data_IF_999012721161
#
_entry.id   IF_999012721161
#
_cell.length_a   1.000
_cell.length_b   1.000
_cell.length_c   1.000
_cell.angle_alpha   90.00
_cell.angle_beta   90.00
_cell.angle_gamma   90.00
#
_symmetry.space_group_name_H-M   'P 1'
#
loop_
_entity.id
_entity.type
_entity.pdbx_description
1 polymer ?
#
# COMPACT_ATOMS: atom_id res chain seq x y z
N UNK A 1 22.48 -21.35 19.95
CA UNK A 1 22.29 -20.50 18.42
C UNK A 1 21.73 -21.47 17.40
N UNK A 2 22.19 -23.01 17.44
CA UNK A 2 20.91 -23.90 16.72
C UNK A 2 19.66 -23.94 16.36
N UNK A 3 19.21 -23.56 17.50
CA UNK A 3 17.63 -23.03 17.38
C UNK A 3 17.04 -22.05 17.03
N UNK A 4 18.01 -21.37 16.28
CA UNK A 4 17.51 -19.82 15.73
C UNK A 4 17.32 -20.03 14.36
N UNK A 5 18.41 -21.06 13.97
CA UNK A 5 18.62 -21.67 12.82
C UNK A 5 17.31 -22.55 12.45
N UNK A 6 17.18 -23.33 12.97
CA UNK A 6 15.93 -24.33 12.97
C UNK A 6 14.96 -23.84 13.03
N UNK A 7 14.98 -22.91 13.50
CA UNK A 7 13.40 -22.10 13.23
C UNK A 7 13.31 -21.39 12.03
N UNK A 8 14.72 -20.86 11.43
CA UNK A 8 14.81 -20.40 10.43
C UNK A 8 14.11 -20.95 8.90
N UNK A 9 14.76 -22.55 9.25
CA UNK A 9 14.92 -23.88 8.10
C UNK A 9 13.12 -23.83 7.92
N UNK A 10 12.16 -24.18 9.19
CA UNK A 10 11.35 -23.91 9.14
C UNK A 10 10.29 -23.34 8.13
N UNK A 11 10.82 -21.78 9.03
CA UNK A 11 9.87 -20.85 8.43
C UNK A 11 10.65 -20.62 6.57
N UNK A 12 11.54 -21.23 6.17
CA UNK A 12 12.14 -21.42 4.78
C UNK A 12 11.30 -22.52 4.03
N UNK A 13 11.19 -23.71 4.25
CA UNK A 13 10.64 -24.48 4.15
C UNK A 13 8.98 -24.26 3.92
N UNK A 14 8.55 -23.79 4.85
CA UNK A 14 6.40 -23.82 4.57
C UNK A 14 6.58 -22.41 3.27
N UNK A 15 8.04 -21.78 3.09
CA UNK A 15 7.53 -21.17 1.48
C UNK A 15 8.26 -22.24 0.25
N UNK A 16 7.74 -23.26 0.84
CA UNK A 16 7.51 -24.57 -0.84
C UNK A 16 6.52 -24.82 -0.74
N UNK A 17 6.40 -25.68 -1.91
CA UNK A 17 5.15 -25.98 -1.74
C UNK A 17 5.08 -27.28 -0.89
N UNK A 18 4.20 -28.36 -1.32
CA UNK A 18 3.08 -28.72 -0.39
C UNK A 18 3.98 -30.25 -0.20
N UNK A 19 4.19 -30.44 -1.48
CA UNK A 19 5.07 -32.11 -1.55
C UNK A 19 6.43 -31.53 -1.60
N UNK A 20 7.17 -30.51 -1.60
CA UNK A 20 8.12 -30.30 -1.64
C UNK A 20 8.60 -29.86 -0.38
N UNK A 21 8.06 -29.14 0.45
CA UNK A 21 8.46 -29.67 1.59
C UNK A 21 8.38 -30.64 2.65
N UNK A 22 7.56 -31.47 2.14
CA UNK A 22 7.53 -32.77 2.84
C UNK A 22 8.61 -33.92 2.48
N UNK A 23 9.48 -33.67 1.00
CA UNK A 23 10.08 -34.28 0.57
C UNK A 23 11.48 -33.57 0.91
N UNK A 24 11.88 -32.49 1.19
CA UNK A 24 12.98 -31.52 1.88
C UNK A 24 13.19 -31.96 3.32
N UNK A 25 12.01 -31.81 4.01
CA UNK A 25 11.76 -31.99 5.40
C UNK A 25 12.78 -33.55 5.35
N UNK A 26 11.93 -34.42 4.99
CA UNK A 26 12.48 -35.95 4.87
C UNK A 26 13.86 -36.11 4.40
N UNK A 27 14.44 -35.16 3.68
CA UNK A 27 15.75 -35.43 3.29
C UNK A 27 16.89 -34.96 3.96
N UNK A 28 16.04 -33.97 5.21
CA UNK A 28 16.59 -33.12 6.04
C UNK A 28 17.18 -34.10 7.27
N UNK A 29 15.87 -34.85 7.69
CA UNK A 29 15.64 -35.92 9.01
C UNK A 29 16.69 -36.88 8.47
N UNK A 30 16.91 -37.67 7.08
CA UNK A 30 17.75 -38.89 6.68
C UNK A 30 19.16 -37.97 6.86
N UNK A 31 19.52 -37.28 6.41
CA UNK A 31 21.21 -36.61 5.98
C UNK A 31 21.86 -36.16 7.33
N UNK A 32 20.87 -35.56 8.57
CA UNK A 32 21.23 -35.61 10.02
C UNK A 32 22.37 -34.22 9.79
N UNK A 33 21.90 -33.16 8.74
CA UNK A 33 23.06 -32.11 8.51
C UNK A 33 22.64 -31.17 9.41
N UNK A 34 23.87 -30.75 9.32
CA UNK A 34 23.95 -29.21 10.62
C UNK A 34 23.13 -28.02 9.96
N UNK A 35 22.38 -27.32 10.79
CA UNK A 35 21.45 -26.57 10.81
C UNK A 35 21.62 -25.84 9.71
N UNK A 36 23.24 -24.90 9.74
CA UNK A 36 23.52 -23.63 8.59
C UNK A 36 23.51 -24.43 7.22
N UNK A 37 23.91 -25.58 7.00
CA UNK A 37 23.60 -26.30 5.58
C UNK A 37 22.69 -26.56 5.18
N UNK A 38 21.58 -26.98 5.81
CA UNK A 38 20.37 -27.34 5.55
C UNK A 38 19.77 -26.11 5.24
N UNK A 39 19.95 -24.71 5.77
CA UNK A 39 19.39 -23.25 5.69
C UNK A 39 19.80 -23.09 4.14
N UNK A 40 21.17 -23.20 3.96
CA UNK A 40 21.53 -22.59 2.60
C UNK A 40 20.86 -23.64 1.51
N UNK A 41 21.12 -24.66 1.99
CA UNK A 41 20.47 -25.03 0.59
C UNK A 41 18.68 -25.12 0.54
N UNK A 42 17.92 -25.27 1.51
CA UNK A 42 16.73 -24.62 1.25
C UNK A 42 16.54 -23.22 0.45
N UNK A 43 17.90 -22.27 1.06
CA UNK A 43 17.28 -21.34 0.37
C UNK A 43 18.04 -20.80 -0.66
N UNK A 44 18.82 -21.63 -1.10
CA UNK A 44 19.26 -21.85 -2.11
C UNK A 44 18.51 -22.19 -3.24
N UNK A 45 17.64 -23.51 -3.33
CA UNK A 45 16.17 -24.47 -3.64
C UNK A 45 15.32 -23.00 -4.25
N UNK A 46 14.90 -22.47 -3.29
CA UNK A 46 13.84 -21.08 -3.21
C UNK A 46 14.70 -20.04 -3.86
N UNK A 47 15.52 -19.61 -4.39
CA UNK A 47 16.41 -18.77 -4.57
C UNK A 47 16.30 -18.96 -6.31
N UNK A 48 16.61 -20.53 -6.44
CA UNK A 48 16.94 -20.15 -8.03
C UNK A 48 15.15 -20.91 -8.71
N UNK A 49 14.42 -21.51 -8.00
CA UNK A 49 12.78 -21.43 -8.03
C UNK A 49 11.95 -19.89 -8.43
N UNK A 50 12.20 -19.48 -7.41
CA UNK A 50 12.04 -17.47 -7.60
C UNK A 50 12.91 -17.06 -9.03
N UNK A 51 13.84 -17.19 -9.63
CA UNK A 51 14.51 -16.73 -10.68
C UNK A 51 13.59 -17.45 -12.04
N UNK A 52 13.31 -18.78 -11.58
CA UNK A 52 12.69 -19.35 -12.65
C UNK A 52 11.44 -18.81 -13.23
N UNK A 53 10.51 -18.18 -12.00
CA UNK A 53 9.36 -17.76 -12.07
C UNK A 53 9.65 -16.18 -12.43
N UNK A 54 10.63 -15.62 -12.62
CA UNK A 54 11.27 -14.41 -12.83
C UNK A 54 11.45 -14.43 -14.49
N UNK A 55 11.21 -14.99 -14.98
CA UNK A 55 11.55 -15.70 -16.25
C UNK A 55 9.62 -15.07 -17.34
N UNK A 56 8.91 -15.54 -16.18
CA UNK A 56 7.62 -14.59 -16.68
C UNK A 56 7.22 -13.60 -17.08
N UNK A 57 6.61 -12.94 -17.56
CA UNK A 57 6.40 -11.65 -17.42
C UNK A 57 5.49 -10.97 -16.51
N UNK A 58 4.82 -11.96 -15.62
CA UNK A 58 4.01 -11.18 -14.44
C UNK A 58 4.38 -10.87 -13.28
N UNK A 59 5.61 -10.97 -13.02
CA UNK A 59 5.88 -10.88 -11.62
C UNK A 59 6.57 -8.94 -12.04
N UNK A 60 7.22 -9.48 -12.91
CA UNK A 60 7.75 -7.89 -13.88
C UNK A 60 6.33 -7.04 -13.94
N UNK A 61 5.14 -7.00 -14.57
CA UNK A 61 3.72 -6.43 -14.67
C UNK A 61 3.13 -5.96 -13.29
N UNK A 62 3.58 -6.90 -12.35
CA UNK A 62 3.17 -6.82 -10.73
C UNK A 62 4.04 -5.47 -10.45
N UNK A 63 5.80 -5.76 -10.27
CA UNK A 63 6.30 -4.82 -9.98
C UNK A 63 6.23 -3.21 -10.85
N UNK A 64 6.46 -3.39 -11.89
CA UNK A 64 6.29 -2.06 -12.82
C UNK A 64 4.59 -1.79 -12.49
N UNK A 65 4.03 -1.97 -12.97
CA UNK A 65 2.87 -1.76 -12.81
C UNK A 65 1.69 -1.54 -11.55
N UNK A 66 2.09 -1.77 -10.80
CA UNK A 66 1.69 -1.97 -9.24
C UNK A 66 2.18 -1.42 -8.00
N UNK A 67 3.47 -2.06 -7.99
CA UNK A 67 4.36 -2.28 -6.48
C UNK A 67 4.82 -0.58 -6.52
N UNK A 68 5.64 -0.65 -7.94
CA UNK A 68 6.95 0.79 -7.50
C UNK A 68 5.46 2.05 -7.66
N UNK A 69 4.75 2.04 -8.54
CA UNK A 69 3.85 4.04 -9.36
C UNK A 69 2.75 3.33 -7.76
N UNK A 70 2.32 2.36 -7.31
CA UNK A 70 1.05 2.32 -6.29
C UNK A 70 1.09 2.20 -5.22
N UNK A 71 2.27 1.92 -4.76
CA UNK A 71 2.92 1.38 -3.72
C UNK A 71 3.63 2.97 -3.52
N UNK A 72 4.58 3.77 -4.31
CA UNK A 72 4.68 5.22 -4.14
C UNK A 72 3.99 5.92 -4.21
N UNK A 73 2.74 6.05 -4.56
CA UNK A 73 1.54 7.18 -4.88
C UNK A 73 0.60 7.24 -3.20
N UNK A 74 0.64 5.73 -2.75
CA UNK A 74 0.12 5.43 -1.48
C UNK A 74 0.61 6.03 -0.60
N UNK A 75 2.11 5.86 -0.36
CA UNK A 75 3.26 6.17 0.36
C UNK A 75 3.10 7.66 0.46
N UNK A 76 2.86 8.67 -0.78
CA UNK A 76 3.07 10.16 -0.46
C UNK A 76 1.47 10.79 0.07
N UNK A 77 0.23 10.13 -0.25
CA UNK A 77 -0.76 10.16 0.00
C UNK A 77 -1.41 9.84 1.65
N UNK A 78 -0.40 8.85 1.77
CA UNK A 78 -0.92 8.57 3.57
C UNK A 78 -0.24 9.34 4.08
N UNK A 79 1.27 9.89 3.70
CA UNK A 79 1.82 10.72 4.53
C UNK A 79 1.09 12.21 4.21
N UNK A 80 1.05 12.84 3.22
CA UNK A 80 0.41 13.82 3.49
C UNK A 80 -1.21 14.21 4.37
N UNK A 81 -1.84 13.47 3.74
CA UNK A 81 -3.30 13.00 4.77
C UNK A 81 -2.75 13.20 6.17
N UNK A 82 -1.94 12.01 6.64
CA UNK A 82 -1.74 11.92 7.71
C UNK A 82 -1.37 13.56 8.30
N UNK A 83 -0.57 14.10 7.37
CA UNK A 83 0.19 15.67 8.52
C UNK A 83 -0.96 16.28 8.46
N UNK A 84 -2.05 16.42 7.39
CA UNK A 84 -2.64 17.72 7.42
C UNK A 84 -3.90 17.20 8.75
N UNK A 85 -4.32 15.44 9.06
CA UNK A 85 -4.90 15.57 9.97
C UNK A 85 -4.21 15.24 11.83
N UNK A 86 -2.67 15.77 11.45
CA UNK A 86 -1.79 15.93 12.35
C UNK A 86 -2.25 17.59 13.11
N UNK A 87 -2.20 17.93 12.30
CA UNK A 87 -2.51 19.60 12.65
C UNK A 87 -4.01 19.72 13.12
N UNK A 88 -4.75 19.14 13.01
CA UNK A 88 -6.00 18.99 13.13
C UNK A 88 -6.27 18.21 14.53
N UNK A 89 -5.52 17.16 15.04
CA UNK A 89 -5.92 16.01 15.87
C UNK A 89 -4.78 17.05 17.14
N UNK A 90 -3.91 17.61 16.68
CA UNK A 90 -3.06 18.51 17.41
C UNK A 90 -4.06 19.73 18.17
N UNK A 91 -4.71 20.35 17.14
CA UNK A 91 -5.82 21.20 17.49
C UNK A 91 -7.18 21.09 18.64
N UNK A 92 -7.68 19.69 18.34
CA UNK A 92 -9.17 19.13 18.50
C UNK A 92 -8.48 18.29 20.10
N UNK A 93 -7.43 18.15 20.21
CA UNK A 93 -6.72 16.65 21.10
C UNK A 93 -6.10 17.43 22.52
N UNK A 94 -4.73 18.15 21.46
CA UNK A 94 -4.11 18.77 22.90
C UNK A 94 -4.17 20.28 23.49
N UNK A 95 -5.23 21.07 22.52
CA UNK A 95 -5.64 22.12 22.70
C UNK A 95 -7.20 21.86 22.50
N UNK A 96 -7.76 21.41 22.78
CA UNK A 96 -9.44 21.68 23.48
C UNK A 96 -9.95 22.70 24.06
N UNK A 97 -11.17 22.97 23.74
CA UNK A 97 -11.43 24.38 24.24
C UNK A 97 -12.92 24.17 23.90
N UNK A 98 -13.72 24.65 25.08
CA UNK A 98 -15.39 24.54 24.56
C UNK A 98 -15.69 25.15 23.20
N UNK A 99 -15.03 26.41 23.53
CA UNK A 99 -15.16 27.24 22.39
C UNK A 99 -15.41 26.95 20.74
N UNK A 100 -15.03 24.92 20.86
CA UNK A 100 -15.02 24.76 19.25
C UNK A 100 -16.03 24.10 19.11
N UNK A 101 -17.08 24.14 20.01
CA UNK A 101 -18.58 23.58 19.94
C UNK A 101 -19.60 24.74 20.27
N UNK A 102 -19.35 25.93 20.73
CA UNK A 102 -20.62 27.20 21.33
C UNK A 102 -21.03 27.67 19.65
N UNK A 103 -19.68 27.71 18.46
CA UNK A 103 -20.56 29.11 17.67
C UNK A 103 -20.90 27.85 16.79
N UNK A 104 -22.23 28.31 15.82
CA UNK A 104 -21.86 27.40 14.72
C UNK A 104 -21.11 27.00 13.43
N UNK A 105 -20.31 28.04 13.31
CA UNK A 105 -19.56 27.68 12.40
C UNK A 105 -18.23 26.75 13.12
N UNK A 106 -17.94 26.63 13.93
CA UNK A 106 -16.86 25.97 14.99
C UNK A 106 -17.48 24.72 15.02
N UNK A 107 -18.81 24.07 14.82
CA UNK A 107 -19.25 22.87 14.80
C UNK A 107 -19.81 22.44 13.85
N UNK A 108 -19.88 23.75 12.21
CA UNK A 108 -19.49 23.22 11.36
C UNK A 108 -17.80 22.74 10.77
N UNK A 109 -16.80 23.29 10.79
CA UNK A 109 -15.90 22.84 11.07
C UNK A 109 -15.26 21.41 11.50
N UNK A 110 -15.74 21.33 12.67
CA UNK A 110 -15.15 20.14 13.48
C UNK A 110 -16.33 18.66 12.82
N UNK A 111 -17.51 18.83 12.14
CA UNK A 111 -18.08 17.68 11.17
C UNK A 111 -17.54 17.50 10.43
N UNK A 112 -16.93 18.89 9.55
CA UNK A 112 -16.12 18.80 8.75
C UNK A 112 -15.13 17.64 8.44
N UNK A 113 -13.91 18.37 9.09
CA UNK A 113 -12.81 17.83 9.63
C UNK A 113 -13.17 16.09 9.84
N UNK A 114 -14.20 15.75 10.52
CA UNK A 114 -14.10 14.38 10.83
C UNK A 114 -14.66 13.95 9.46
N UNK A 115 -15.96 14.33 8.77
CA UNK A 115 -15.72 13.57 7.81
C UNK A 115 -15.27 13.24 6.65
N UNK A 116 -14.26 14.40 6.25
CA UNK A 116 -13.00 14.56 5.42
C UNK A 116 -12.22 13.09 6.06
N UNK A 117 -11.61 13.11 7.26
CA UNK A 117 -10.62 12.12 7.91
C UNK A 117 -11.33 10.57 7.46
N UNK A 118 -12.86 10.58 7.78
CA UNK A 118 -13.00 9.20 7.54
C UNK A 118 -13.38 8.70 6.49
N UNK A 119 -13.18 9.83 5.09
CA UNK A 119 -13.89 9.79 3.96
C UNK A 119 -12.03 9.12 3.56
N UNK A 120 -11.25 10.01 4.22
CA UNK A 120 -9.90 9.50 3.63
C UNK A 120 -9.49 7.64 3.92
N UNK A 121 -10.10 7.56 5.21
CA UNK A 121 -9.37 6.77 6.02
C UNK A 121 -10.30 5.26 5.02
N UNK A 122 -11.35 5.59 4.65
CA UNK A 122 -12.25 4.60 3.86
C UNK A 122 -11.40 4.60 2.51
N UNK A 123 -11.07 5.64 2.09
CA UNK A 123 -10.16 5.99 0.47
C UNK A 123 -8.82 4.75 0.54
N UNK A 124 -8.10 5.41 1.87
CA UNK A 124 -7.14 4.52 1.77
C UNK A 124 -7.17 2.68 1.87
N UNK A 125 -8.17 2.29 3.11
CA UNK A 125 -8.29 1.05 3.13
C UNK A 125 -8.77 0.49 1.88
N UNK A 126 -9.42 0.70 1.16
CA UNK A 126 -10.47 0.85 -0.17
C UNK A 126 -9.05 0.19 -1.24
N UNK A 127 -8.83 1.50 -1.64
CA UNK A 127 -6.99 1.38 -2.20
C UNK A 127 -6.08 -0.01 -1.92
N UNK A 128 -5.63 0.07 -1.39
CA UNK A 128 -4.62 -0.26 -0.68
C UNK A 128 -5.24 -2.18 -0.48
N UNK A 129 -6.51 -2.28 -0.41
CA UNK A 129 -7.49 -3.71 -0.17
C UNK A 129 -7.01 -3.96 -1.68
N UNK A 130 -7.42 -3.55 -2.71
CA UNK A 130 -7.56 -3.58 -4.15
C UNK A 130 -6.39 -3.77 -4.33
N UNK A 131 -5.67 -3.25 -4.24
CA UNK A 131 -3.77 -3.08 -4.74
C UNK A 131 -3.14 -4.74 -4.41
N UNK A 132 -3.98 -4.70 -3.03
CA UNK A 132 -3.20 -5.70 -2.55
C UNK A 132 -3.52 -7.46 -3.04
N UNK A 133 -5.45 -7.42 -3.11
CA UNK A 133 -5.49 -8.24 -3.35
C UNK A 133 -5.01 -8.64 -5.09
N UNK A 134 -4.93 -7.31 -5.90
CA UNK A 134 -4.69 -7.64 -7.27
C UNK A 134 -2.94 -8.23 -7.52
N UNK A 135 -2.07 -7.77 -6.67
CA UNK A 135 -1.19 -7.97 -6.71
C UNK A 135 -1.50 -9.61 -6.10
N UNK A 136 -1.37 -9.91 -5.15
CA UNK A 136 -2.00 -11.05 -4.76
C UNK A 136 -2.55 -12.34 -5.73
N UNK A 137 -3.07 -11.74 -6.67
CA UNK A 137 -3.78 -12.74 -7.76
C UNK A 137 -3.13 -12.64 -9.06
N UNK A 138 -2.10 -11.58 -9.38
CA UNK A 138 -1.54 -11.89 -10.62
C UNK A 138 -0.26 -12.19 -10.27
N UNK A 139 0.29 -12.22 -8.76
CA UNK A 139 2.01 -12.74 -8.57
C UNK A 139 2.01 -13.69 -7.57
N UNK A 140 0.87 -14.19 -7.39
CA UNK A 140 0.98 -15.52 -6.03
C UNK A 140 2.11 -16.21 -5.74
N UNK A 141 3.12 -16.57 -7.06
CA UNK A 141 3.82 -17.56 -7.01
C UNK A 141 5.28 -16.70 -6.01
N UNK A 142 5.04 -15.49 -6.46
CA UNK A 142 6.62 -14.56 -5.71
C UNK A 142 5.76 -13.45 -4.93
N UNK A 143 4.65 -13.81 -4.45
CA UNK A 143 4.03 -13.15 -3.58
C UNK A 143 4.62 -12.43 -2.16
N UNK A 144 5.68 -13.24 -1.36
CA UNK A 144 6.35 -13.10 -0.60
C UNK A 144 7.42 -12.21 -1.08
N UNK A 145 8.40 -11.92 -2.43
CA UNK A 145 8.89 -10.88 -3.02
C UNK A 145 8.44 -9.63 -3.09
N UNK A 146 6.91 -9.77 -3.90
CA UNK A 146 6.35 -8.66 -4.23
C UNK A 146 5.87 -8.07 -3.44
N UNK A 147 5.53 -8.69 -2.31
CA UNK A 147 4.61 -8.27 -1.22
C UNK A 147 5.67 -7.53 -0.43
N UNK A 148 7.08 -8.23 0.26
CA UNK A 148 7.69 -7.31 0.60
C UNK A 148 8.75 -6.23 -0.30
N UNK A 149 8.38 -5.94 -1.32
CA UNK A 149 8.80 -5.14 -2.07
C UNK A 149 8.13 -3.42 -1.93
N UNK A 150 6.71 -4.33 -2.27
CA UNK A 150 6.12 -3.07 -1.79
C UNK A 150 5.82 -2.60 -0.31
N UNK A 151 6.14 -3.72 0.82
CA UNK A 151 6.33 -2.77 1.92
C UNK A 151 7.27 -1.75 2.25
N UNK A 152 8.92 -2.45 1.40
CA UNK A 152 9.72 -1.84 0.86
C UNK A 152 9.49 -0.37 0.86
N UNK A 153 8.50 0.21 -0.83
CA UNK A 153 8.22 1.14 -1.20
C UNK A 153 7.48 1.95 -0.34
N UNK A 154 6.65 1.28 0.01
CA UNK A 154 5.61 1.72 0.98
C UNK A 154 6.31 2.78 2.35
N UNK A 155 7.15 2.37 2.89
CA UNK A 155 8.09 3.13 3.19
C UNK A 155 8.73 3.24 3.30
N UNK A 156 10.09 3.42 1.93
CA UNK A 156 10.78 3.58 1.58
C UNK A 156 10.49 4.78 0.84
N UNK A 157 9.26 5.35 0.44
CA UNK A 157 9.07 6.43 -0.56
C UNK A 157 9.26 7.67 0.51
N UNK A 158 9.49 7.67 1.46
CA UNK A 158 8.68 8.89 2.22
C UNK A 158 9.97 9.20 3.50
N UNK A 159 11.09 8.28 3.22
CA UNK A 159 12.29 8.06 3.90
C UNK A 159 13.48 9.69 3.51
N UNK A 160 13.40 10.78 4.33
CA UNK A 160 14.13 11.43 4.39
C UNK A 160 13.20 12.87 4.11
N UNK A 161 11.58 12.48 3.50
CA UNK A 161 10.55 13.19 3.26
C UNK A 161 9.79 13.84 4.13
N UNK A 162 9.61 15.14 4.27
CA UNK A 162 9.31 15.91 5.06
C UNK A 162 7.55 17.06 4.32
N UNK A 163 6.57 16.41 4.33
CA UNK A 163 5.33 17.21 3.39
C UNK A 163 5.48 18.87 3.40
N UNK A 164 4.59 19.79 2.78
CA UNK A 164 4.75 20.81 2.96
C UNK A 164 3.84 21.50 3.99
N UNK A 165 2.87 20.55 4.64
CA UNK A 165 2.50 20.81 6.03
C UNK A 165 3.55 21.04 6.94
N UNK A 166 4.72 19.70 6.88
CA UNK A 166 5.84 19.70 7.99
C UNK A 166 6.46 20.87 8.15
N UNK A 167 6.62 21.30 6.62
CA UNK A 167 8.06 22.59 6.38
C UNK A 167 7.34 23.57 6.64
N UNK A 168 6.29 24.20 6.95
CA UNK A 168 5.47 25.39 7.38
C UNK A 168 5.22 25.64 8.40
N UNK A 169 6.19 27.46 8.73
CA UNK A 169 6.88 27.45 10.13
C UNK A 169 5.84 27.43 10.87
N UNK A 170 4.76 28.17 10.40
CA UNK A 170 2.99 27.81 11.36
C UNK A 170 2.76 26.59 11.94
N UNK A 171 3.59 25.63 11.65
CA UNK A 171 2.90 24.23 12.07
C UNK A 171 4.00 23.86 12.92
N UNK A 172 4.90 24.68 13.58
CA UNK A 172 6.25 24.11 13.73
C UNK A 172 6.48 23.47 15.10
N UNK A 173 5.21 24.49 15.78
CA UNK A 173 4.95 23.97 17.34
C UNK A 173 3.97 21.96 17.31
N UNK A 174 3.23 21.84 16.18
CA UNK A 174 2.69 20.76 15.85
C UNK A 174 3.64 19.60 15.87
N UNK A 175 4.71 20.12 14.83
CA UNK A 175 5.57 19.37 14.39
C UNK A 175 6.90 18.84 15.12
N UNK A 176 6.81 19.60 16.44
CA UNK A 176 7.91 19.58 17.16
C UNK A 176 7.76 18.19 18.35
N UNK A 177 6.56 18.11 18.15
CA UNK A 177 5.82 16.52 19.00
C UNK A 177 6.52 15.43 17.90
N UNK A 178 6.78 14.13 18.54
CA UNK A 178 7.50 13.35 17.56
C UNK A 178 5.85 12.49 17.65
N UNK A 179 5.42 12.72 17.82
CA UNK A 179 3.69 11.61 17.70
C UNK A 179 2.85 12.08 16.82
N UNK A 180 3.07 13.38 16.53
CA UNK A 180 2.09 14.08 15.21
C UNK A 180 3.33 14.12 13.75
N UNK A 181 4.50 14.31 13.96
CA UNK A 181 5.54 14.13 12.87
C UNK A 181 5.96 12.79 12.60
N UNK A 182 5.96 11.68 13.21
CA UNK A 182 6.32 10.33 12.78
C UNK A 182 5.56 9.50 13.38
N UNK A 183 4.98 9.36 14.73
CA UNK A 183 3.76 8.85 14.92
C UNK A 183 3.07 8.14 14.55
N UNK A 184 2.07 9.71 14.33
CA UNK A 184 0.59 9.29 13.80
C UNK A 184 1.01 9.03 12.30
N UNK A 185 1.77 9.64 11.20
CA UNK A 185 1.78 9.05 9.82
C UNK A 185 1.86 7.86 9.46
N UNK A 186 2.93 7.06 10.27
CA UNK A 186 3.11 5.51 10.66
C UNK A 186 2.37 4.77 11.07
N UNK A 187 1.48 5.38 11.92
CA UNK A 187 0.31 4.90 12.61
C UNK A 187 -0.62 4.64 11.37
N UNK A 188 -0.88 5.50 10.63
CA UNK A 188 -2.15 5.65 9.67
C UNK A 188 -1.64 4.67 8.29
N UNK A 189 -0.17 4.88 8.14
CA UNK A 189 0.02 3.79 7.30
C UNK A 189 0.46 2.47 7.34
N UNK A 190 0.51 2.20 8.92
CA UNK A 190 0.30 0.77 9.16
C UNK A 190 -0.97 0.56 9.08
N UNK A 191 -1.64 1.07 9.94
CA UNK A 191 -3.16 0.40 9.98
C UNK A 191 -3.64 0.70 8.80
N UNK A 192 -3.83 2.04 7.85
CA UNK A 192 -4.77 2.01 6.90
C UNK A 192 -4.45 1.91 6.02
N UNK A 193 -2.98 1.17 5.81
CA UNK A 193 -2.46 0.80 4.31
C UNK A 193 -1.84 -0.56 4.07
N UNK A 194 -0.76 -0.89 4.96
CA UNK A 194 -0.14 -1.87 5.08
C UNK A 194 -1.06 -3.17 5.59
N UNK A 195 -2.09 -3.01 6.34
CA UNK A 195 -2.85 -4.33 7.27
C UNK A 195 -4.17 -4.93 5.89
N UNK A 196 -4.89 -3.36 5.36
CA UNK A 196 -5.42 -3.90 4.17
C UNK A 196 -5.05 -4.29 3.34
N UNK A 197 -3.21 -3.98 2.45
CA UNK A 197 -3.14 -4.59 1.77
C UNK A 197 -2.75 -6.13 1.81
N UNK A 198 -1.97 -6.32 3.08
CA UNK A 198 -1.71 -7.89 3.40
C UNK A 198 -2.96 -8.17 3.40
N UNK A 199 -4.24 -8.08 3.99
CA UNK A 199 -5.34 -8.61 3.94
C UNK A 199 -5.85 -9.34 2.43
N UNK A 200 -5.55 -8.18 1.89
CA UNK A 200 -5.90 -8.06 0.14
C UNK A 200 -5.28 -9.13 -0.91
N UNK A 201 -3.99 -8.73 -0.94
CA UNK A 201 -2.75 -9.75 -0.74
C UNK A 201 -3.23 -11.34 0.12
N UNK A 202 -3.14 -11.92 0.46
CA UNK A 202 -3.72 -12.77 1.48
C UNK A 202 -5.44 -13.75 0.66
N UNK A 203 -5.85 -13.04 0.20
CA UNK A 203 -6.94 -13.41 -0.61
C UNK A 203 -6.74 -13.17 -1.79
N UNK A 204 -6.26 -12.58 -2.51
CA UNK A 204 -6.15 -12.90 -4.24
C UNK A 204 -5.10 -13.74 -4.15
N UNK A 205 -4.22 -14.13 -3.34
CA UNK A 205 -3.33 -15.60 -3.63
C UNK A 205 -4.49 -16.77 -3.32
N UNK A 206 -5.63 -16.67 -2.27
CA UNK A 206 -6.65 -18.11 -1.84
C UNK A 206 -7.52 -17.64 -3.24
N UNK A 207 -7.66 -17.04 -3.69
CA UNK A 207 -8.97 -16.69 -4.60
C UNK A 207 -8.11 -15.47 -5.80
N UNK A 208 -8.25 -16.73 -7.03
CA UNK A 208 -7.57 -15.84 -8.02
C UNK A 208 -8.37 -14.83 -8.92
N UNK A 209 -9.61 -14.81 -8.58
CA UNK A 209 -10.90 -13.85 -9.23
C UNK A 209 -11.91 -13.87 -7.90
N UNK A 210 -12.13 -12.59 -8.06
CA UNK A 210 -13.60 -12.39 -6.89
C UNK A 210 -14.62 -12.59 -7.95
N UNK A 211 -16.43 -13.10 -7.30
CA UNK A 211 -17.44 -13.58 -7.99
C UNK A 211 -17.70 -12.17 -8.52
N UNK A 212 -18.37 -11.58 -9.74
CA UNK A 212 -18.59 -10.39 -10.53
C UNK A 212 -19.40 -9.54 -9.73
N UNK A 213 -20.07 -9.62 -8.67
CA UNK A 213 -20.76 -8.70 -7.92
C UNK A 213 -20.10 -7.88 -7.36
N UNK A 214 -19.32 -8.14 -6.31
CA UNK A 214 -18.20 -7.98 -5.79
C UNK A 214 -17.04 -7.56 -6.15
N UNK A 215 -16.51 -7.91 -7.31
CA UNK A 215 -16.12 -6.85 -8.49
C UNK A 215 -16.49 -5.54 -8.33
N UNK A 216 -17.60 -5.81 -9.16
CA UNK A 216 -18.39 -4.67 -9.19
C UNK A 216 -19.19 -3.02 -8.08
N UNK A 217 -19.25 -4.15 -7.10
CA UNK A 217 -19.29 -3.01 -6.28
C UNK A 217 -17.87 -2.24 -5.81
N UNK A 218 -16.92 -3.17 -5.35
CA UNK A 218 -15.57 -2.68 -5.40
C UNK A 218 -14.80 -1.90 -6.23
N UNK A 219 -15.27 -1.55 -8.00
CA UNK A 219 -15.31 -0.83 -9.42
C UNK A 219 -16.04 0.82 -8.56
N UNK A 220 -17.12 0.42 -8.38
CA UNK A 220 -18.20 1.60 -8.25
C UNK A 220 -17.61 2.36 -6.79
N UNK A 221 -17.11 1.55 -5.85
CA UNK A 221 -16.66 2.57 -4.73
C UNK A 221 -15.35 2.85 -4.82
N UNK A 222 -14.28 2.20 -5.38
CA UNK A 222 -13.24 2.84 -5.77
C UNK A 222 -13.05 4.01 -6.64
N UNK A 223 -13.66 3.75 -7.63
CA UNK A 223 -14.10 5.02 -8.87
C UNK A 223 -14.41 5.98 -8.36
N UNK A 224 -15.41 5.97 -7.32
CA UNK A 224 -16.28 6.77 -6.69
C UNK A 224 -15.18 7.22 -5.41
N UNK A 225 -14.56 7.01 -4.55
CA UNK A 225 -13.90 7.40 -4.04
C UNK A 225 -12.48 8.20 -4.54
N UNK A 226 -12.11 7.45 -5.28
CA UNK A 226 -11.16 8.12 -6.50
C UNK A 226 -11.65 9.52 -6.83
N UNK A 227 -12.53 9.37 -7.60
CA UNK A 227 -12.89 10.82 -7.84
C UNK A 227 -13.24 11.97 -6.97
N UNK A 228 -13.78 11.54 -5.86
CA UNK A 228 -14.16 12.55 -4.61
C UNK A 228 -12.44 12.55 -4.19
N UNK A 229 -11.70 12.00 -4.36
CA UNK A 229 -9.99 12.02 -3.60
C UNK A 229 -8.79 12.88 -4.66
N UNK A 230 -9.80 12.93 -6.15
CA UNK A 230 -8.70 12.95 -7.02
C UNK A 230 -7.99 15.16 -7.06
N UNK A 231 -8.11 15.48 -6.47
CA UNK A 231 -7.54 16.99 -6.31
C UNK A 231 -6.65 16.36 -5.22
N UNK A 232 -6.82 15.63 -4.05
CA UNK A 232 -5.88 15.35 -2.76
C UNK A 232 -4.98 14.83 -3.25
N UNK A 233 -4.99 13.79 -4.67
CA UNK A 233 -4.12 13.12 -4.74
C UNK A 233 -2.80 13.71 -5.98
N UNK A 234 -3.32 14.54 -6.50
CA UNK A 234 -2.41 15.43 -7.13
C UNK A 234 -1.79 16.04 -5.89
N UNK A 235 -2.27 17.28 -5.14
CA UNK A 235 -1.62 17.97 -3.99
C UNK A 235 -0.59 17.19 -3.34
N UNK A 236 -0.92 15.46 -3.54
CA UNK A 236 0.17 14.48 -2.24
C UNK A 236 1.73 14.52 -3.01
N UNK A 237 1.03 14.27 -5.08
CA UNK A 237 2.52 14.19 -5.23
C UNK A 237 2.69 15.69 -5.03
N UNK A 238 1.82 16.79 -5.77
CA UNK A 238 3.19 18.07 -6.13
C UNK A 238 3.92 18.34 -4.71
N UNK A 239 3.37 18.17 -3.70
CA UNK A 239 4.54 18.41 -2.28
C UNK A 239 5.05 17.21 -1.57
N UNK A 240 5.69 15.83 -2.53
CA UNK A 240 5.94 15.23 -2.58
C UNK A 240 7.62 15.38 -1.88
N UNK A 241 8.41 14.02 -1.78
CA UNK A 241 9.66 14.45 -1.19
C UNK A 241 10.78 14.72 -2.45
N UNK A 242 10.35 15.02 -3.47
CA UNK A 242 10.95 16.01 -4.32
C UNK A 242 11.34 17.33 -3.99
N UNK A 243 9.92 17.93 -3.21
CA UNK A 243 10.18 19.44 -3.08
C UNK A 243 11.09 20.05 -2.05
N UNK A 244 12.12 19.46 -2.37
CA UNK A 244 13.31 19.65 -1.15
C UNK A 244 14.00 21.37 -1.22
N UNK A 245 13.57 22.14 -1.60
CA UNK A 245 13.86 23.56 -1.03
C UNK A 245 12.64 24.58 -0.67
N UNK A 246 13.21 25.16 0.31
CA UNK A 246 12.48 26.25 0.87
C UNK A 246 12.26 27.36 0.25
N UNK A 247 13.48 27.68 -0.73
CA UNK A 247 13.91 28.58 -1.25
C UNK A 247 14.14 28.41 -3.12
N UNK A 248 13.79 27.24 -3.62
CA UNK A 248 13.88 26.65 -5.08
C UNK A 248 13.43 27.23 -5.67
N UNK A 249 13.96 27.07 -7.56
CA UNK A 249 13.15 27.48 -8.63
C UNK A 249 11.78 25.89 -8.57
N UNK A 250 11.81 25.24 -7.64
CA UNK A 250 11.04 24.52 -7.71
C UNK A 250 9.24 24.84 -7.51
N UNK A 251 8.93 25.59 -6.62
CA UNK A 251 7.61 26.29 -6.01
C UNK A 251 7.15 26.84 -7.31
N UNK A 252 7.61 27.41 -8.10
CA UNK A 252 7.25 28.39 -9.50
C UNK A 252 7.25 27.25 -10.72
N UNK A 253 7.95 26.11 -10.76
CA UNK A 253 7.97 24.69 -11.35
C UNK A 253 6.78 24.08 -11.11
N UNK A 254 6.58 23.94 -9.79
CA UNK A 254 5.14 23.07 -9.48
C UNK A 254 3.92 23.77 -9.33
N UNK A 255 3.61 24.92 -9.78
CA UNK A 255 2.25 25.72 -10.00
C UNK A 255 2.61 25.84 -11.18
N UNK A 256 3.21 25.59 -12.44
CA UNK A 256 3.25 24.96 -13.58
C UNK A 256 3.20 23.66 -14.02
N UNK A 257 3.08 22.72 -13.06
CA UNK A 257 2.93 21.52 -13.03
C UNK A 257 1.39 21.18 -12.23
N UNK A 258 0.89 22.02 -12.01
CA UNK A 258 -0.33 21.94 -11.04
C UNK A 258 -1.54 21.63 -12.12
N UNK A 259 -1.62 22.59 -12.87
CA UNK A 259 -2.73 21.65 -14.40
C UNK A 259 -1.98 20.99 -15.46
N UNK A 260 -0.60 20.56 -15.09
CA UNK A 260 -0.40 18.92 -16.09
C UNK A 260 -0.71 18.16 -16.27
N UNK A 261 -1.28 17.53 -17.62
CA UNK A 261 -2.41 16.65 -18.04
C UNK A 261 -1.37 14.89 -17.29
N UNK A 262 -0.12 15.19 -17.03
CA UNK A 262 0.48 14.00 -16.26
C UNK A 262 -0.09 13.72 -14.90
N UNK A 263 -0.24 14.75 -14.02
CA UNK A 263 -1.12 14.63 -12.80
C UNK A 263 -2.49 14.14 -12.46
N UNK A 264 -3.20 14.77 -13.99
CA UNK A 264 -4.15 13.85 -14.03
C UNK A 264 -4.68 12.74 -14.43
N UNK A 265 -3.91 12.34 -14.88
CA UNK A 265 -3.05 10.89 -14.85
C UNK A 265 -3.44 9.35 -13.82
N UNK A 266 -3.03 10.21 -12.67
CA UNK A 266 -2.79 9.80 -11.28
C UNK A 266 -3.90 9.18 -10.25
N UNK A 267 -4.74 9.84 -10.80
CA UNK A 267 -6.09 9.03 -10.04
C UNK A 267 -6.37 8.02 -11.37
N UNK A 268 -6.41 8.11 -12.30
CA UNK A 268 -6.47 6.62 -13.37
C UNK A 268 -5.37 5.60 -12.72
N UNK A 269 -4.78 5.87 -12.64
CA UNK A 269 -3.60 5.30 -11.91
C UNK A 269 -4.23 4.02 -10.35
N UNK A 270 -4.63 4.91 -9.73
CA UNK A 270 -5.48 4.29 -8.29
C UNK A 270 -6.86 3.27 -9.11
N UNK A 271 -7.15 3.27 -10.19
CA UNK A 271 -8.34 2.51 -10.54
C UNK A 271 -7.93 1.41 -11.27
N UNK A 272 -6.77 1.45 -11.88
CA UNK A 272 -6.06 0.39 -12.31
C UNK A 272 -6.23 -1.30 -11.44
N UNK A 273 -6.22 -1.24 -10.03
CA UNK A 273 -6.14 -2.57 -9.75
C UNK A 273 -7.51 -3.28 -9.92
N UNK A 274 -8.60 -2.18 -9.58
CA UNK A 274 -9.84 -2.63 -9.83
C UNK A 274 -10.61 -2.57 -11.16
N UNK A 275 -9.92 -1.84 -12.27
CA UNK A 275 -10.01 -2.35 -13.77
C UNK A 275 -9.58 -4.17 -14.03
N UNK A 276 -8.41 -4.60 -13.54
CA UNK A 276 -8.05 -5.65 -13.72
C UNK A 276 -8.87 -7.02 -12.65
N UNK A 277 -9.21 -6.54 -11.76
CA UNK A 277 -10.55 -7.41 -10.84
C UNK A 277 -11.95 -7.42 -11.55
N UNK A 278 -12.60 -6.39 -12.47
CA UNK A 278 -13.64 -6.62 -13.07
C UNK A 278 -13.15 -7.42 -14.00
N UNK A 279 -12.36 -6.78 -15.69
CA UNK A 279 -12.21 -7.74 -16.44
C UNK A 279 -11.57 -9.50 -15.76
N UNK A 280 -10.57 -9.87 -14.80
CA UNK A 280 -10.53 -10.94 -14.53
C UNK A 280 -11.82 -11.79 -13.96
N UNK A 281 -12.84 -11.03 -13.24
CA UNK A 281 -14.38 -12.11 -12.71
C UNK A 281 -15.20 -11.53 -14.23
N UNK A 282 -15.19 -11.33 -14.86
CA UNK A 282 -15.85 -10.98 -16.44
C UNK A 282 -15.77 -12.37 -16.95
N UNK A 283 -14.03 -12.41 -17.51
CA UNK A 283 -13.68 -13.05 -18.59
C UNK A 283 -13.96 -14.94 -17.20
N UNK A 284 -14.30 -14.69 -16.05
CA UNK A 284 -14.59 -16.24 -15.45
C UNK A 284 -15.84 -16.71 -15.92
N UNK A 285 -16.79 -15.23 -15.97
CA UNK A 285 -18.08 -15.96 -15.94
C UNK A 285 -18.48 -16.25 -16.91
N UNK A 286 -17.80 -15.21 -18.21
CA UNK A 286 -18.21 -16.14 -19.72
C UNK A 286 -17.45 -17.18 -19.84
N UNK A 287 -16.45 -17.93 -19.23
CA UNK A 287 -15.64 -19.24 -19.39
C UNK A 287 -16.93 -20.17 -18.79
N UNK A 288 -17.71 -20.05 -18.15
CA UNK A 288 -18.47 -20.40 -17.22
C UNK A 288 -19.21 -20.90 -17.72
N UNK A 289 -20.34 -19.60 -18.37
CA UNK A 289 -21.04 -19.89 -19.06
C UNK A 289 -21.03 -20.95 -20.73
N UNK A 290 -20.40 -20.44 -21.28
CA UNK A 290 -20.08 -21.20 -22.23
C UNK A 290 -19.51 -22.96 -22.00
N UNK A 291 -19.43 -23.22 -20.69
CA UNK A 291 -19.39 -24.75 -20.29
C UNK A 291 -20.30 -25.65 -20.08
N UNK A 292 -21.46 -24.71 -19.43
CA UNK A 292 -22.61 -25.17 -19.05
C UNK A 292 -23.89 -24.78 -20.42
N UNK A 293 -23.67 -24.76 -21.73
CA UNK A 293 -24.34 -24.41 -22.87
C UNK A 293 -23.55 -25.51 -24.03
#
# INVERSE_FOLDING_TARGET
>A
MTGVVWWLVERASALLDAEERDAVRGDLAELNVAAGRALREVVGLLVRRQLRLWTDWRPWLALAGLVIPLGMLLSLISRQWANTNSIYAWLYVDNWTWSYIETAGARHDLVQICGTFLLECVTLVCWAWTLGFTLGSLSRRTIWVTGTLFGAVLFGGTLGSSTAGLRNPGNAAVFSLMIYRDGFPTLVRTVLVLVPAVIGMRKGVRQATLPLPWALISAVAVVTLTALAAPSVKVSVTWGWWSTSGEGPAIRQLAQLRDSWQLRLLPMLMVWPVAYMVASATRRHWRRQSATA
#
